data_IF_438663123807
#
_entry.id   IF_438663123807
#
_cell.length_a   1.000
_cell.length_b   1.000
_cell.length_c   1.000
_cell.angle_alpha   90.00
_cell.angle_beta   90.00
_cell.angle_gamma   90.00
#
_symmetry.space_group_name_H-M   'P 1'
#
loop_
_entity.id
_entity.type
_entity.pdbx_description
1 polymer ?
#
# COMPACT_ATOMS: atom_id res chain seq x y z
N UNK A 1 -38.13 -9.77 -5.32
CA UNK A 1 -37.93 -9.35 -4.54
C UNK A 1 -36.48 -9.86 -3.98
N UNK A 2 -35.41 -9.17 -4.81
CA UNK A 2 -34.12 -9.25 -4.73
C UNK A 2 -32.87 -8.21 -4.25
N UNK A 3 -31.80 -8.73 -3.81
CA UNK A 3 -30.57 -7.68 -3.67
C UNK A 3 -29.98 -7.39 -2.24
N UNK A 4 -30.22 -8.27 -1.27
CA UNK A 4 -29.25 -7.91 -0.07
C UNK A 4 -28.24 -8.34 0.12
N UNK A 5 -27.77 -9.62 -0.86
CA UNK A 5 -26.94 -11.10 0.14
C UNK A 5 -25.59 -10.51 -0.17
N UNK A 6 -25.64 -10.00 -1.61
CA UNK A 6 -23.95 -9.94 -2.84
C UNK A 6 -22.64 -9.12 -1.96
N UNK A 7 -23.06 -8.29 -1.39
CA UNK A 7 -21.90 -6.94 -0.40
C UNK A 7 -21.63 -7.52 0.32
N UNK A 8 -22.38 -8.36 0.95
CA UNK A 8 -21.34 -9.29 2.63
C UNK A 8 -20.45 -9.71 2.32
N UNK A 9 -19.97 -10.81 0.69
CA UNK A 9 -19.19 -11.82 0.79
C UNK A 9 -17.83 -11.53 0.43
N UNK A 10 -18.02 -10.40 -0.48
CA UNK A 10 -16.75 -9.05 -0.74
C UNK A 10 -16.23 -9.19 0.32
N UNK A 11 -16.21 -8.59 1.44
CA UNK A 11 -15.88 -8.14 2.79
C UNK A 11 -15.55 -9.34 3.49
N UNK A 12 -16.17 -10.15 3.54
CA UNK A 12 -15.79 -11.51 4.37
C UNK A 12 -15.17 -12.23 3.67
N UNK A 13 -14.36 -12.43 2.02
CA UNK A 13 -13.35 -13.12 1.67
C UNK A 13 -11.39 -12.44 1.68
N UNK A 14 -11.71 -10.86 2.24
CA UNK A 14 -10.49 -10.52 2.56
C UNK A 14 -10.42 -10.58 4.08
N UNK A 15 -10.80 -10.87 4.88
CA UNK A 15 -10.99 -11.13 6.43
C UNK A 15 -10.54 -12.34 7.13
N UNK A 16 -10.15 -13.47 6.15
CA UNK A 16 -9.50 -14.44 6.29
C UNK A 16 -8.50 -15.60 5.59
N UNK A 17 -7.25 -14.58 5.66
CA UNK A 17 -6.37 -15.63 5.46
C UNK A 17 -5.83 -15.72 6.64
N UNK A 18 -5.26 -17.31 6.64
CA UNK A 18 -4.44 -17.84 8.41
C UNK A 18 -3.42 -17.87 8.59
N UNK A 19 -3.10 -17.39 9.77
CA UNK A 19 -2.03 -17.37 10.66
C UNK A 19 -2.49 -17.93 12.10
N UNK A 20 -2.55 -19.19 12.24
CA UNK A 20 -2.36 -19.59 13.66
C UNK A 20 -1.60 -21.16 13.39
N UNK A 21 -0.49 -21.86 14.01
CA UNK A 21 -0.68 -22.13 15.79
C UNK A 21 1.11 -22.64 15.66
N UNK A 22 1.80 -22.87 16.49
CA UNK A 22 2.59 -22.50 17.66
C UNK A 22 3.88 -22.52 18.18
N UNK A 23 4.39 -21.97 18.83
CA UNK A 23 5.12 -22.78 19.91
C UNK A 23 6.41 -24.29 19.70
N UNK A 24 7.49 -23.54 20.58
CA UNK A 24 8.76 -24.30 21.12
C UNK A 24 10.27 -23.95 20.50
N UNK A 25 10.72 -23.18 19.52
CA UNK A 25 11.68 -23.16 19.92
C UNK A 25 12.68 -22.02 19.93
N UNK A 26 12.21 -21.56 21.55
CA UNK A 26 12.86 -21.15 22.64
C UNK A 26 13.70 -21.45 23.42
N UNK A 27 13.43 -23.11 23.60
CA UNK A 27 14.10 -23.68 24.63
C UNK A 27 15.60 -24.57 24.61
N UNK A 28 16.13 -24.31 23.43
CA UNK A 28 17.22 -24.85 22.47
C UNK A 28 18.29 -23.77 22.88
N UNK A 29 17.96 -23.05 22.42
CA UNK A 29 18.96 -21.79 22.18
C UNK A 29 19.55 -21.15 23.57
N UNK A 30 19.39 -21.53 24.85
CA UNK A 30 20.26 -21.55 25.88
C UNK A 30 21.55 -22.59 26.11
N UNK A 31 21.48 -23.83 25.35
CA UNK A 31 22.12 -24.91 25.44
C UNK A 31 23.34 -24.84 24.42
N UNK A 32 23.40 -24.06 23.39
CA UNK A 32 24.49 -24.66 22.00
C UNK A 32 24.30 -22.77 21.38
N UNK A 33 25.49 -22.19 22.03
CA UNK A 33 26.23 -21.14 22.01
C UNK A 33 26.98 -21.14 20.78
N UNK A 34 26.70 -20.31 19.56
CA UNK A 34 27.67 -20.51 18.78
C UNK A 34 26.78 -19.55 17.56
N UNK A 35 28.23 -18.18 17.71
CA UNK A 35 28.27 -17.23 16.62
C UNK A 35 27.73 -16.42 16.14
N UNK A 36 26.91 -15.27 16.57
CA UNK A 36 26.00 -14.30 16.46
C UNK A 36 26.92 -13.27 15.91
N UNK A 37 26.24 -13.27 14.42
CA UNK A 37 26.57 -12.23 13.31
C UNK A 37 26.36 -12.62 12.45
N UNK A 38 25.42 -13.49 12.03
CA UNK A 38 24.45 -13.50 10.31
C UNK A 38 23.09 -12.99 10.80
N UNK A 39 22.42 -13.04 11.56
CA UNK A 39 20.74 -12.78 12.10
C UNK A 39 20.34 -11.33 12.46
N UNK A 40 21.14 -9.92 11.63
CA UNK A 40 21.09 -8.82 11.67
C UNK A 40 20.76 -8.63 10.32
N UNK A 41 20.65 -9.28 9.20
CA UNK A 41 19.94 -9.08 8.29
C UNK A 41 18.25 -8.83 8.20
N UNK A 42 18.07 -7.38 8.88
CA UNK A 42 16.70 -7.05 9.03
C UNK A 42 16.18 -7.56 7.37
N UNK A 43 15.20 -8.77 7.91
CA UNK A 43 14.49 -9.05 6.58
C UNK A 43 13.49 -7.63 6.87
N UNK A 44 13.63 -6.65 6.63
CA UNK A 44 12.77 -5.70 6.12
C UNK A 44 11.76 -6.08 5.33
N UNK A 45 10.66 -6.96 5.25
CA UNK A 45 9.52 -6.96 4.17
C UNK A 45 9.04 -5.71 3.70
N UNK A 46 9.38 -5.02 2.92
CA UNK A 46 8.74 -3.56 2.39
C UNK A 46 7.81 -4.33 1.97
N UNK A 47 6.21 -4.01 2.94
CA UNK A 47 5.01 -4.12 2.09
C UNK A 47 4.71 -2.87 0.82
N UNK A 48 4.71 -3.91 -0.40
CA UNK A 48 4.43 -2.38 -1.61
C UNK A 48 2.90 -1.78 -1.04
N UNK A 49 3.24 -0.45 -0.83
CA UNK A 49 1.57 0.23 -0.72
C UNK A 49 1.61 1.20 -1.95
N UNK A 50 -0.04 0.63 -2.26
CA UNK A 50 -0.57 1.34 -3.37
C UNK A 50 -1.59 2.28 -2.90
N UNK A 51 -1.75 3.34 -3.12
CA UNK A 51 -2.93 4.43 -2.78
C UNK A 51 -3.86 4.94 -3.97
N UNK A 52 -4.79 4.91 -3.99
CA UNK A 52 -5.77 5.38 -4.64
C UNK A 52 -6.18 6.94 -4.01
N UNK A 53 -6.07 8.08 -4.93
CA UNK A 53 -6.59 9.56 -4.90
C UNK A 53 -8.00 9.54 -5.42
N UNK A 54 -9.06 9.90 -4.87
CA UNK A 54 -10.20 10.59 -5.60
C UNK A 54 -10.40 11.97 -5.65
N UNK A 55 -10.58 13.00 -7.04
CA UNK A 55 -10.47 14.19 -6.92
C UNK A 55 -9.12 14.49 -7.11
N UNK A 56 -8.58 14.22 -8.21
CA UNK A 56 -7.33 14.85 -8.31
C UNK A 56 -6.96 15.99 -9.32
N UNK A 57 -8.12 16.24 -9.80
CA UNK A 57 -8.19 17.45 -10.46
C UNK A 57 -8.50 18.67 -9.63
N UNK A 58 -8.82 18.57 -8.57
CA UNK A 58 -9.50 19.37 -7.72
C UNK A 58 -8.03 20.12 -7.19
N UNK A 59 -8.45 21.32 -6.18
CA UNK A 59 -7.59 22.75 -6.10
C UNK A 59 -6.76 21.96 -4.48
N UNK A 60 -7.23 20.89 -4.38
CA UNK A 60 -6.74 20.24 -2.96
C UNK A 60 -6.29 19.09 -3.66
N UNK A 61 -6.76 18.56 -4.70
CA UNK A 61 -6.34 16.96 -5.23
C UNK A 61 -4.69 17.09 -5.83
N UNK A 62 -4.87 18.35 -6.65
CA UNK A 62 -3.53 18.46 -7.69
C UNK A 62 -1.76 18.22 -6.26
N UNK A 63 -1.98 19.21 -5.25
CA UNK A 63 -1.68 19.23 -4.29
C UNK A 63 -1.31 18.33 -2.85
N UNK A 64 -1.93 17.51 -2.94
CA UNK A 64 -2.43 15.78 -2.42
C UNK A 64 -1.52 14.80 -2.79
N UNK A 65 -1.92 15.00 -4.25
CA UNK A 65 -1.43 14.18 -4.99
C UNK A 65 0.05 14.10 -5.40
N UNK A 66 0.91 15.55 -5.14
CA UNK A 66 2.06 15.89 -5.01
C UNK A 66 2.50 15.26 -3.87
N UNK A 67 2.17 14.94 -2.57
CA UNK A 67 2.42 15.22 -1.54
C UNK A 67 2.91 13.90 -1.40
N UNK A 68 1.44 12.63 -1.86
CA UNK A 68 1.31 11.15 -1.99
C UNK A 68 2.85 10.76 -2.61
N UNK A 69 3.12 11.36 -3.84
CA UNK A 69 3.95 10.79 -4.96
C UNK A 69 5.56 11.09 -4.38
N UNK A 70 5.96 12.07 -3.42
CA UNK A 70 6.92 12.35 -2.80
C UNK A 70 7.09 11.50 -1.33
N UNK A 71 6.12 10.82 -0.72
CA UNK A 71 5.85 9.78 0.35
C UNK A 71 7.04 8.26 0.28
N UNK A 72 7.98 8.01 0.68
CA UNK A 72 8.92 7.24 0.42
C UNK A 72 8.29 5.80 0.56
N UNK A 73 6.95 6.05 1.66
CA UNK A 73 6.00 4.57 1.94
C UNK A 73 5.37 3.82 1.14
N UNK A 74 5.06 4.70 -0.01
CA UNK A 74 4.39 4.44 -1.22
C UNK A 74 4.46 4.52 -2.84
N UNK A 75 4.39 3.31 -3.35
CA UNK A 75 5.08 2.95 -4.13
C UNK A 75 4.34 3.17 -5.51
N UNK A 76 2.97 3.12 -5.59
CA UNK A 76 2.17 3.40 -6.61
C UNK A 76 1.28 3.99 -6.05
N UNK A 77 0.76 5.58 -7.00
CA UNK A 77 -0.43 6.75 -6.74
C UNK A 77 -0.98 6.07 -7.75
N UNK A 78 -2.73 5.64 -7.87
CA UNK A 78 -3.83 5.82 -8.80
C UNK A 78 -4.60 7.51 -8.41
N UNK A 79 -4.72 7.89 -9.59
CA UNK A 79 -5.20 8.81 -9.73
C UNK A 79 -6.62 9.09 -10.33
N UNK A 80 -7.68 9.43 -10.18
CA UNK A 80 -9.45 9.38 -10.07
C UNK A 80 -9.89 10.49 -10.21
N UNK A 81 -10.62 10.86 -10.59
CA UNK A 81 -12.11 12.33 -11.06
C UNK A 81 -13.05 11.68 -11.94
N UNK A 82 -14.26 12.52 -11.46
CA UNK A 82 -15.29 12.50 -12.05
C UNK A 82 -15.03 12.77 -13.55
N UNK A 83 -16.20 12.75 -14.34
CA UNK A 83 -15.95 12.58 -15.90
C UNK A 83 -16.54 14.24 -16.10
N UNK A 84 -15.54 15.11 -16.80
CA UNK A 84 -15.77 16.25 -17.14
C UNK A 84 -15.18 17.13 -15.89
N UNK A 85 -14.44 16.62 -15.53
CA UNK A 85 -13.65 17.73 -14.48
C UNK A 85 -12.74 19.01 -15.19
N UNK A 86 -12.99 19.84 -14.71
CA UNK A 86 -11.92 21.37 -14.92
C UNK A 86 -11.03 20.86 -15.84
N UNK A 87 -9.76 20.13 -15.27
CA UNK A 87 -8.27 19.88 -15.39
C UNK A 87 -8.78 18.06 -15.55
N UNK A 88 -8.38 17.68 -16.74
CA UNK A 88 -8.15 16.24 -17.17
C UNK A 88 -7.08 15.54 -16.04
N UNK A 89 -7.34 14.78 -15.69
CA UNK A 89 -6.52 13.72 -14.56
C UNK A 89 -5.10 13.16 -15.25
N UNK A 90 -4.77 13.08 -16.69
CA UNK A 90 -3.82 13.07 -17.51
C UNK A 90 -3.10 13.90 -17.24
N UNK A 91 -3.47 15.03 -17.36
CA UNK A 91 -2.26 16.64 -17.59
C UNK A 91 -1.84 16.21 -15.52
N UNK A 92 -2.23 16.32 -14.64
CA UNK A 92 -1.99 16.08 -13.32
C UNK A 92 -0.97 14.84 -12.98
N UNK A 93 -1.53 13.63 -14.01
CA UNK A 93 -0.21 12.86 -14.17
C UNK A 93 1.07 12.72 -14.74
N UNK A 94 0.93 13.92 -15.72
CA UNK A 94 2.11 14.39 -16.94
C UNK A 94 3.02 14.95 -15.67
N UNK A 95 2.52 15.95 -15.12
CA UNK A 95 2.61 16.86 -14.18
C UNK A 95 3.84 16.43 -12.80
N UNK A 96 3.06 14.90 -12.46
CA UNK A 96 4.09 13.99 -11.73
C UNK A 96 5.28 13.05 -12.44
N UNK A 97 4.85 12.82 -13.39
CA UNK A 97 5.72 11.99 -14.28
C UNK A 97 7.25 11.87 -14.37
N UNK A 98 7.31 13.28 -14.10
CA UNK A 98 8.79 14.18 -14.46
C UNK A 98 9.17 14.13 -12.97
N UNK A 99 8.96 14.12 -11.62
CA UNK A 99 9.25 14.22 -10.50
C UNK A 99 9.72 12.74 -10.27
N UNK A 100 11.24 12.87 -9.54
CA UNK A 100 12.33 11.74 -9.37
C UNK A 100 11.79 11.45 -7.83
N UNK A 101 10.83 10.46 -7.72
CA UNK A 101 10.29 9.69 -6.44
C UNK A 101 10.33 7.87 -6.68
N UNK A 102 10.57 7.38 -6.23
CA UNK A 102 10.44 5.99 -6.18
C UNK A 102 8.81 5.80 -6.82
N UNK A 103 8.20 5.97 -5.67
CA UNK A 103 6.35 5.99 -6.31
C UNK A 103 5.84 5.92 -7.65
N UNK A 104 5.51 5.12 -8.13
CA UNK A 104 4.74 5.24 -9.74
C UNK A 104 3.26 6.42 -9.84
#
# INVERSE_FOLDING_TARGET
>A
VGGGGVLQSVWFKWVRAPVLVPEWEGFLGEVFGFHLDLVRSSFSFRRTMKVCLIGASGGIGRPLALLLKMNPEIDEVALYDVPGAHFPVPGVVADLSHINTPAK
#
